data_IF_376417651111
#
_entry.id   IF_376417651111
#
_cell.length_a   1.000
_cell.length_b   1.000
_cell.length_c   1.000
_cell.angle_alpha   90.00
_cell.angle_beta   90.00
_cell.angle_gamma   90.00
#
_symmetry.space_group_name_H-M   'P 1'
#
loop_
_entity.id
_entity.type
_entity.pdbx_description
1 polymer ?
#
# COMPACT_ATOMS: atom_id res chain seq x y z
N UNK A 1 32.61 3.03 11.39
CA UNK A 1 31.08 2.97 10.68
C UNK A 1 31.82 1.21 10.28
N UNK A 2 31.00 -0.16 11.27
CA UNK A 2 30.87 -1.50 10.89
C UNK A 2 30.34 -1.87 9.88
N UNK A 3 30.67 -3.29 9.68
CA UNK A 3 30.19 -3.85 8.38
C UNK A 3 28.74 -3.57 8.20
N UNK A 4 27.98 -3.71 9.49
CA UNK A 4 26.12 -3.64 9.33
C UNK A 4 25.89 -1.94 9.18
N UNK A 5 26.28 -1.44 9.28
CA UNK A 5 26.55 0.48 9.31
C UNK A 5 26.82 0.72 7.83
N UNK A 6 27.82 0.34 7.12
CA UNK A 6 28.12 0.52 6.11
C UNK A 6 27.11 -0.46 4.32
N UNK A 7 26.56 -1.84 5.49
CA UNK A 7 25.72 -2.22 4.47
C UNK A 7 24.03 -1.40 4.48
N UNK A 8 24.26 -0.52 5.52
CA UNK A 8 22.85 0.42 5.69
C UNK A 8 23.14 1.73 4.63
N UNK A 9 24.22 2.15 5.09
CA UNK A 9 24.54 3.06 3.63
C UNK A 9 24.27 2.92 2.46
N UNK A 10 25.06 1.90 2.07
CA UNK A 10 24.62 1.01 0.53
C UNK A 10 23.53 0.75 0.23
N UNK A 11 22.35 0.24 1.22
CA UNK A 11 20.81 0.46 0.46
C UNK A 11 20.32 0.94 0.79
N UNK A 12 20.65 2.49 1.71
CA UNK A 12 19.68 3.90 1.46
C UNK A 12 20.48 4.51 0.38
N UNK A 13 21.75 4.80 0.29
CA UNK A 13 21.61 5.76 -0.84
C UNK A 13 22.70 5.12 -1.84
N UNK A 14 22.85 3.81 -2.40
CA UNK A 14 23.64 3.20 -3.42
C UNK A 14 22.21 2.43 -3.87
N UNK A 15 21.16 1.75 -3.51
CA UNK A 15 20.29 1.24 -3.68
C UNK A 15 18.92 1.48 -3.81
N UNK A 16 18.87 3.16 -3.02
CA UNK A 16 18.03 3.87 -2.79
C UNK A 16 16.40 2.95 -2.10
N UNK A 17 16.72 2.39 -1.59
CA UNK A 17 14.88 1.78 -0.62
C UNK A 17 14.69 3.02 0.38
N UNK A 18 13.38 2.53 0.56
CA UNK A 18 12.34 3.33 1.47
C UNK A 18 12.87 3.59 2.81
N UNK A 19 12.88 4.53 3.10
CA UNK A 19 13.41 4.82 4.59
C UNK A 19 12.98 3.81 5.92
N UNK A 20 11.08 3.34 5.56
CA UNK A 20 10.92 2.30 6.65
C UNK A 20 12.08 0.69 6.41
N UNK A 21 12.37 0.60 4.62
CA UNK A 21 12.49 -0.68 4.76
C UNK A 21 14.29 -0.94 4.87
N UNK A 22 14.78 0.69 5.38
CA UNK A 22 16.23 0.92 5.81
C UNK A 22 15.90 0.30 7.22
N UNK A 23 15.03 0.38 7.74
CA UNK A 23 14.48 0.80 9.62
C UNK A 23 14.49 -0.68 9.72
N UNK A 24 13.82 -1.72 8.57
CA UNK A 24 13.27 -2.78 8.95
C UNK A 24 14.79 -3.85 8.70
N UNK A 25 15.64 -3.17 7.72
CA UNK A 25 17.11 -3.96 7.77
C UNK A 25 17.93 -3.46 8.68
N UNK A 26 18.02 -2.52 8.85
CA UNK A 26 18.71 -1.93 10.28
C UNK A 26 18.50 -3.23 11.70
N UNK A 27 16.70 -2.43 11.98
CA UNK A 27 16.33 -3.89 13.20
C UNK A 27 16.76 -5.55 12.82
N UNK A 28 16.73 -5.50 11.95
CA UNK A 28 16.94 -7.24 12.20
C UNK A 28 18.43 -7.15 12.10
N UNK A 29 19.33 -6.81 11.04
CA UNK A 29 21.18 -6.85 11.52
C UNK A 29 21.16 -6.67 12.46
N UNK A 30 20.71 -5.75 13.54
CA UNK A 30 21.10 -5.40 14.86
C UNK A 30 20.34 -6.74 15.67
N UNK A 31 19.23 -7.34 15.35
CA UNK A 31 19.02 -8.59 16.22
C UNK A 31 19.72 -9.15 16.00
N UNK A 32 20.18 -9.61 14.70
CA UNK A 32 21.72 -10.77 14.63
C UNK A 32 22.41 -10.59 15.35
N UNK A 33 23.25 -9.18 15.72
CA UNK A 33 24.33 -9.26 16.06
C UNK A 33 24.12 -9.35 17.73
N UNK A 34 22.91 -8.89 17.78
CA UNK A 34 22.49 -9.09 19.53
C UNK A 34 22.51 -10.17 19.54
N UNK A 35 22.28 -11.22 18.78
CA UNK A 35 21.86 -12.70 19.06
C UNK A 35 23.68 -13.80 19.03
N UNK A 36 24.47 -13.13 18.26
CA UNK A 36 25.83 -13.69 18.64
C UNK A 36 26.09 -13.31 19.62
N UNK A 37 26.03 -11.85 19.91
CA UNK A 37 26.61 -11.20 20.65
C UNK A 37 26.30 -12.23 22.39
N UNK A 38 25.21 -12.37 22.46
CA UNK A 38 24.55 -13.59 23.41
C UNK A 38 25.16 -14.73 23.46
N UNK A 39 25.25 -15.13 22.47
CA UNK A 39 25.32 -16.76 22.54
C UNK A 39 27.33 -16.86 22.35
N UNK A 40 27.81 -15.62 22.71
CA UNK A 40 29.56 -15.62 22.98
C UNK A 40 29.77 -15.29 24.49
N UNK A 41 28.55 -15.43 25.20
CA UNK A 41 28.77 -15.58 26.91
C UNK A 41 28.70 -13.84 26.98
N UNK A 42 28.84 -12.70 26.24
CA UNK A 42 28.50 -11.69 26.76
C UNK A 42 27.20 -11.04 28.00
N UNK A 43 27.52 -11.15 28.78
CA UNK A 43 26.28 -11.15 29.71
C UNK A 43 25.77 -9.87 29.39
N UNK A 44 24.39 -9.89 29.70
CA UNK A 44 23.35 -9.04 30.52
C UNK A 44 23.59 -7.61 31.51
N UNK A 45 25.07 -7.57 31.41
CA UNK A 45 25.18 -5.91 32.20
C UNK A 45 24.92 -4.67 30.47
N UNK A 46 24.42 -3.96 31.07
CA UNK A 46 23.40 -2.50 30.20
C UNK A 46 24.82 -1.85 29.48
N UNK A 47 25.92 -2.65 29.51
CA UNK A 47 27.14 -2.21 28.20
C UNK A 47 27.51 -2.96 27.58
N UNK A 48 26.51 -3.93 26.28
CA UNK A 48 27.13 -4.70 25.43
C UNK A 48 27.65 -3.73 24.43
N UNK A 49 28.67 -4.66 24.27
CA UNK A 49 30.18 -3.88 23.74
C UNK A 49 29.45 -4.48 22.38
N UNK A 50 29.38 -3.10 21.32
CA UNK A 50 29.57 -3.49 20.11
C UNK A 50 30.34 -4.92 19.74
N UNK A 51 29.71 -5.85 19.01
CA UNK A 51 30.30 -7.13 18.07
C UNK A 51 31.04 -6.58 16.90
N UNK A 52 32.53 -6.59 17.69
CA UNK A 52 33.55 -6.86 15.97
C UNK A 52 33.20 -7.51 15.02
N UNK A 53 33.71 -6.66 13.72
CA UNK A 53 33.14 -6.78 12.23
C UNK A 53 34.14 -8.08 12.14
N UNK A 54 34.82 -8.84 12.76
CA UNK A 54 35.77 -10.36 12.89
C UNK A 54 34.83 -11.44 13.36
N UNK A 55 34.13 -11.04 13.98
CA UNK A 55 32.95 -11.93 15.27
C UNK A 55 32.14 -12.00 14.24
N UNK A 56 31.50 -10.76 13.82
CA UNK A 56 30.09 -11.02 12.98
C UNK A 56 30.79 -12.33 11.85
N UNK A 57 31.78 -11.52 10.94
CA UNK A 57 32.05 -12.60 9.83
C UNK A 57 31.61 -13.78 10.35
N UNK A 58 33.11 -14.62 11.23
CA UNK A 58 33.29 -15.67 11.61
C UNK A 58 31.86 -16.61 11.98
N UNK A 59 30.77 -15.64 12.42
CA UNK A 59 29.80 -16.22 13.20
C UNK A 59 28.48 -16.42 11.60
N UNK A 60 28.97 -16.04 10.53
CA UNK A 60 28.34 -15.49 9.64
C UNK A 60 28.63 -17.46 8.66
N UNK A 61 27.92 -18.66 9.46
CA UNK A 61 27.77 -19.66 9.44
C UNK A 61 26.64 -20.14 9.31
N UNK A 62 26.19 -21.27 8.68
CA UNK A 62 24.46 -22.11 8.56
C UNK A 62 24.14 -22.75 10.01
N UNK A 63 25.34 -23.20 10.67
CA UNK A 63 24.70 -23.52 12.12
C UNK A 63 24.45 -22.26 12.45
N UNK A 64 25.03 -20.77 12.99
CA UNK A 64 24.37 -19.84 13.65
C UNK A 64 23.06 -18.81 12.84
N UNK A 65 23.00 -19.12 11.73
CA UNK A 65 21.55 -18.75 10.93
C UNK A 65 20.32 -19.63 11.22
N UNK A 66 20.86 -20.37 11.80
CA UNK A 66 19.56 -21.63 11.80
C UNK A 66 19.23 -21.46 13.42
N UNK A 67 20.47 -21.06 14.62
CA UNK A 67 20.32 -20.89 15.54
C UNK A 67 19.21 -19.97 16.01
N UNK A 68 19.47 -18.54 15.36
CA UNK A 68 18.79 -17.06 14.57
C UNK A 68 17.54 -17.85 14.49
N UNK A 69 17.36 -18.36 13.57
CA UNK A 69 15.63 -18.98 12.93
C UNK A 69 14.97 -19.76 14.09
N UNK A 70 15.56 -20.42 14.70
CA UNK A 70 15.21 -21.13 16.46
C UNK A 70 14.59 -19.79 17.06
N UNK A 71 16.13 -19.29 17.38
CA UNK A 71 15.78 -17.82 18.28
C UNK A 71 14.59 -17.08 18.10
N UNK A 72 14.07 -16.57 16.84
CA UNK A 72 12.80 -15.84 16.10
C UNK A 72 11.83 -16.33 16.41
N UNK A 73 11.45 -17.58 16.03
CA UNK A 73 10.36 -18.79 16.30
C UNK A 73 9.97 -18.44 17.80
N UNK A 74 10.91 -19.59 18.93
CA UNK A 74 10.85 -20.30 19.60
C UNK A 74 10.83 -18.95 20.63
N UNK A 75 11.66 -18.05 20.98
CA UNK A 75 12.24 -17.02 22.09
C UNK A 75 11.42 -16.10 22.15
N UNK A 76 11.21 -15.63 20.48
CA UNK A 76 10.47 -14.47 20.21
C UNK A 76 9.31 -14.76 20.15
N UNK A 77 8.77 -15.66 19.38
CA UNK A 77 7.88 -15.90 19.73
C UNK A 77 6.83 -15.60 17.90
N UNK A 78 8.03 -14.45 16.97
CA UNK A 78 8.08 -14.13 15.74
C UNK A 78 6.73 -15.46 14.49
N UNK A 79 5.98 -15.02 13.41
CA UNK A 79 5.51 -15.64 12.39
C UNK A 79 6.61 -15.92 11.68
N UNK A 80 6.20 -16.98 11.05
CA UNK A 80 7.49 -17.66 9.72
C UNK A 80 7.39 -16.49 8.47
N UNK A 81 6.45 -15.64 9.04
CA UNK A 81 6.43 -14.21 7.62
C UNK A 81 7.47 -13.53 8.12
N UNK A 82 7.41 -12.92 9.67
CA UNK A 82 8.65 -12.31 9.66
C UNK A 82 9.76 -13.01 9.93
N UNK A 83 10.07 -14.33 10.79
CA UNK A 83 11.53 -14.89 10.50
C UNK A 83 12.49 -14.61 8.94
N UNK A 84 11.20 -14.92 8.11
CA UNK A 84 11.45 -14.99 6.58
C UNK A 84 11.68 -13.85 6.11
N UNK A 85 11.39 -12.58 6.58
CA UNK A 85 12.19 -11.29 6.11
C UNK A 85 13.34 -10.97 7.34
N UNK A 86 13.53 -11.34 8.27
CA UNK A 86 14.74 -11.28 8.97
C UNK A 86 15.63 -12.31 8.17
N UNK A 87 15.30 -13.48 7.37
CA UNK A 87 16.52 -14.17 7.20
C UNK A 87 17.03 -13.61 5.25
N UNK A 88 15.33 -13.55 4.71
CA UNK A 88 16.23 -12.05 3.78
C UNK A 88 16.92 -10.91 3.42
N UNK A 89 16.67 -10.44 4.72
CA UNK A 89 17.82 -9.26 4.79
C UNK A 89 19.34 -9.64 5.23
N UNK A 90 19.59 -10.59 6.44
CA UNK A 90 20.33 -11.13 6.41
C UNK A 90 21.17 -11.92 5.39
N UNK A 91 20.46 -12.53 4.42
CA UNK A 91 21.07 -12.97 3.08
C UNK A 91 21.12 -11.71 1.96
N UNK A 92 20.62 -10.87 1.85
CA UNK A 92 20.66 -9.86 1.41
C UNK A 92 22.35 -8.92 2.32
N UNK A 93 22.51 -8.94 2.99
CA UNK A 93 24.20 -8.63 3.70
C UNK A 93 24.93 -9.57 3.31
N UNK A 94 24.52 -10.54 4.14
CA UNK A 94 25.85 -11.48 2.87
C UNK A 94 25.80 -11.56 1.78
N UNK A 95 25.23 -11.48 0.39
CA UNK A 95 25.33 -10.80 -1.01
C UNK A 95 26.51 -9.97 -1.15
N UNK A 96 25.59 -9.06 -0.14
CA UNK A 96 26.95 -7.85 -0.44
C UNK A 96 28.42 -8.05 0.29
N UNK A 97 28.45 -8.35 1.20
CA UNK A 97 29.97 -8.99 1.80
C UNK A 97 30.94 -10.06 0.49
N UNK A 98 29.99 -11.34 -0.13
CA UNK A 98 30.47 -11.89 -0.34
C UNK A 98 30.93 -11.03 -2.23
N UNK A 99 29.98 -10.07 -2.49
CA UNK A 99 30.53 -9.11 -3.75
C UNK A 99 31.67 -8.01 -3.27
N UNK A 100 31.43 -7.68 -1.78
CA UNK A 100 33.17 -7.10 -1.31
C UNK A 100 34.47 -7.98 -1.23
N UNK A 101 34.04 -9.44 -1.20
CA UNK A 101 34.83 -10.68 -1.13
C UNK A 101 35.09 -10.17 0.37
N UNK A 102 34.63 -10.06 0.96
CA UNK A 102 34.96 -10.25 2.36
C UNK A 102 34.53 -11.68 2.90
N UNK A 103 33.51 -12.64 2.60
CA UNK A 103 33.11 -13.54 2.41
C UNK A 103 33.05 -14.44 1.16
N UNK A 104 33.19 -15.71 1.46
CA UNK A 104 33.36 -16.69 0.29
C UNK A 104 32.00 -17.33 -0.15
N UNK A 105 31.35 -17.08 0.60
CA UNK A 105 29.61 -17.96 0.39
C UNK A 105 28.52 -17.40 1.13
N UNK A 106 27.69 -17.46 0.75
CA UNK A 106 26.56 -17.21 1.53
C UNK A 106 25.83 -18.12 2.26
N UNK A 107 26.00 -18.35 3.52
CA UNK A 107 25.52 -19.34 4.17
C UNK A 107 24.07 -19.42 4.50
N UNK A 108 23.31 -18.43 4.38
CA UNK A 108 21.94 -18.38 4.30
C UNK A 108 21.15 -18.97 3.14
N UNK A 109 21.76 -19.11 2.29
CA UNK A 109 21.42 -20.14 1.19
C UNK A 109 20.96 -21.54 1.35
N UNK A 110 21.97 -22.12 2.07
CA UNK A 110 22.08 -23.37 3.53
C UNK A 110 20.90 -23.80 3.89
N UNK A 111 20.13 -22.54 3.89
CA UNK A 111 18.92 -22.90 5.05
C UNK A 111 17.86 -23.26 5.12
N UNK A 112 17.01 -23.64 4.72
CA UNK A 112 15.49 -24.04 4.81
C UNK A 112 14.44 -23.37 5.42
N UNK A 113 14.21 -22.22 5.00
CA UNK A 113 12.75 -21.24 5.17
C UNK A 113 12.01 -21.96 5.89
N UNK A 114 11.38 -21.09 7.09
CA UNK A 114 9.85 -21.63 7.41
C UNK A 114 9.01 -21.89 6.52
N UNK A 115 7.72 -22.70 6.56
CA UNK A 115 6.83 -22.66 5.59
C UNK A 115 5.82 -22.03 6.16
N UNK A 116 5.50 -20.85 4.90
CA UNK A 116 4.28 -19.79 5.30
C UNK A 116 2.93 -20.30 4.84
N UNK A 117 2.17 -20.71 5.68
CA UNK A 117 0.65 -21.36 5.34
C UNK A 117 0.42 -20.25 3.93
N UNK A 118 -0.01 -20.84 2.87
CA UNK A 118 -0.54 -19.89 1.34
C UNK A 118 -1.76 -19.84 1.87
N UNK A 119 -2.53 -19.28 2.39
CA UNK A 119 -3.88 -18.30 2.61
C UNK A 119 -4.10 -18.21 1.02
N UNK A 120 -5.46 -18.54 0.82
CA UNK A 120 -6.02 -18.36 -0.74
C UNK A 120 -6.09 -16.87 -0.39
N UNK A 121 -6.09 -16.28 -1.96
CA UNK A 121 -6.21 -14.34 -1.72
C UNK A 121 -7.67 -14.33 -1.07
N UNK A 122 -8.06 -13.56 -0.04
CA UNK A 122 -9.14 -12.84 0.10
C UNK A 122 -9.70 -11.85 -1.16
N UNK A 123 -11.09 -11.73 -1.44
CA UNK A 123 -11.61 -10.51 -2.62
C UNK A 123 -12.89 -10.73 -2.41
N UNK A 124 -13.46 -9.62 -2.15
CA UNK A 124 -14.75 -8.93 -2.08
C UNK A 124 -15.21 -9.40 -3.67
N UNK A 125 -16.48 -10.13 -3.28
CA UNK A 125 -17.72 -10.61 -4.16
C UNK A 125 -18.28 -9.38 -5.20
N UNK A 126 -18.30 -9.15 -6.32
CA UNK A 126 -19.04 -8.14 -7.00
C UNK A 126 -20.29 -7.87 -6.04
N UNK A 127 -21.06 -8.91 -6.11
CA UNK A 127 -22.69 -8.00 -5.34
C UNK A 127 -22.30 -7.72 -3.27
N UNK A 128 -20.94 -8.17 -2.87
CA UNK A 128 -21.45 -7.45 -2.09
C UNK A 128 -20.49 -6.05 -1.83
N UNK A 129 -19.77 -5.43 -3.11
CA UNK A 129 -19.22 -4.20 -3.29
C UNK A 129 -20.16 -3.31 -4.06
N UNK A 130 -21.18 -4.18 -4.70
CA UNK A 130 -22.28 -3.41 -5.03
C UNK A 130 -23.14 -3.32 -4.43
N UNK A 131 -23.61 -3.73 -3.49
CA UNK A 131 -24.39 -3.77 -2.41
C UNK A 131 -23.89 -2.46 -1.49
N UNK A 132 -22.82 -2.54 -1.17
CA UNK A 132 -22.56 -1.34 -0.07
C UNK A 132 -22.46 -0.24 -0.68
N UNK A 133 -22.16 -0.01 -2.39
CA UNK A 133 -22.40 1.04 -3.20
C UNK A 133 -23.72 1.03 -3.40
N UNK A 134 -24.62 0.38 -2.99
CA UNK A 134 -26.12 1.32 -3.79
C UNK A 134 -26.77 1.70 -2.21
N UNK A 135 -26.18 1.17 -1.02
CA UNK A 135 -26.49 1.05 0.60
C UNK A 135 -25.60 2.45 0.96
N UNK A 136 -25.04 2.77 0.59
CA UNK A 136 -24.27 4.18 0.56
C UNK A 136 -24.72 5.07 -0.63
N UNK A 137 -25.15 5.34 -1.01
CA UNK A 137 -25.26 6.14 -2.44
C UNK A 137 -25.47 7.46 -1.58
N UNK A 138 -26.77 7.35 -0.59
CA UNK A 138 -26.98 8.45 0.33
C UNK A 138 -25.67 9.62 0.64
N UNK A 139 -24.38 9.20 0.96
CA UNK A 139 -23.30 9.35 1.85
C UNK A 139 -22.93 10.29 0.38
N UNK A 140 -22.55 9.66 -1.24
CA UNK A 140 -22.00 11.15 -2.40
C UNK A 140 -23.07 11.66 -3.20
N UNK A 141 -24.41 12.08 -2.49
CA UNK A 141 -25.37 12.88 -3.35
C UNK A 141 -24.94 13.98 -2.80
N UNK A 142 -25.75 15.19 -3.54
CA UNK A 142 -25.97 16.16 -3.23
C UNK A 142 -26.82 16.72 -2.00
N UNK A 143 -27.65 15.90 -1.68
CA UNK A 143 -28.83 16.38 -0.75
C UNK A 143 -27.88 15.97 0.64
N UNK A 144 -26.91 15.28 0.92
CA UNK A 144 -25.94 14.92 1.80
C UNK A 144 -24.67 16.42 1.62
N UNK A 145 -24.52 16.93 0.34
CA UNK A 145 -23.48 18.12 0.49
C UNK A 145 -24.49 19.39 1.14
N UNK A 146 -25.55 19.68 0.55
CA UNK A 146 -26.58 20.61 1.08
C UNK A 146 -26.57 20.27 2.49
N UNK A 147 -26.64 19.30 3.24
CA UNK A 147 -26.83 18.93 4.83
C UNK A 147 -25.74 19.62 5.58
N UNK A 148 -24.62 18.83 4.80
CA UNK A 148 -23.56 19.69 5.36
C UNK A 148 -22.72 20.51 5.00
N UNK A 149 -23.00 21.63 3.89
CA UNK A 149 -23.08 23.19 3.94
C UNK A 149 -24.06 23.68 5.05
N UNK A 150 -24.78 23.51 5.62
CA UNK A 150 -25.39 24.29 6.58
C UNK A 150 -24.79 23.74 8.04
N UNK A 151 -23.89 22.85 8.28
CA UNK A 151 -23.54 22.84 9.48
C UNK A 151 -22.44 22.20 9.27
N UNK A 152 -21.15 22.82 8.61
CA UNK A 152 -19.96 22.69 8.73
C UNK A 152 -18.82 22.52 9.76
N UNK A 153 -19.02 23.24 10.36
CA UNK A 153 -18.28 23.32 12.00
C UNK A 153 -18.83 22.67 12.66
N UNK A 154 -20.29 22.05 12.65
CA UNK A 154 -20.73 21.07 13.79
C UNK A 154 -20.11 19.81 14.19
N UNK A 155 -20.56 19.05 15.31
CA UNK A 155 -20.62 18.01 15.48
C UNK A 155 -21.01 16.43 14.38
N UNK A 156 -22.27 17.58 14.13
CA UNK A 156 -23.14 16.67 12.93
C UNK A 156 -22.60 16.71 11.45
N UNK A 157 -22.35 17.87 10.77
CA UNK A 157 -21.14 18.38 9.60
C UNK A 157 -20.05 17.02 10.35
N UNK A 158 -19.40 16.85 11.20
CA UNK A 158 -17.89 16.33 10.64
C UNK A 158 -18.28 14.95 10.64
N UNK A 159 -20.00 14.54 11.08
CA UNK A 159 -20.04 12.99 10.93
C UNK A 159 -20.62 13.10 9.17
N UNK A 160 -21.28 13.86 8.79
CA UNK A 160 -21.41 13.74 7.42
C UNK A 160 -20.32 13.62 6.65
N UNK A 161 -19.43 14.42 6.77
CA UNK A 161 -17.86 14.98 6.27
C UNK A 161 -17.40 13.16 6.46
N UNK A 162 -17.00 12.96 7.51
CA UNK A 162 -16.57 11.43 7.77
C UNK A 162 -17.41 9.92 7.13
N UNK A 163 -18.66 10.18 6.67
CA UNK A 163 -19.34 9.35 5.90
C UNK A 163 -18.83 9.62 4.53
N UNK A 164 -18.95 10.68 3.93
CA UNK A 164 -18.55 11.24 2.56
C UNK A 164 -17.20 10.80 2.43
N UNK A 165 -16.50 11.23 3.02
CA UNK A 165 -14.58 11.14 2.89
C UNK A 165 -14.81 9.16 2.99
N UNK A 166 -15.30 8.60 4.10
CA UNK A 166 -15.12 6.98 4.05
C UNK A 166 -15.27 6.23 2.90
N UNK A 167 -16.66 7.13 2.63
CA UNK A 167 -16.88 6.33 0.66
C UNK A 167 -16.11 6.36 0.10
N UNK A 168 -15.77 7.68 -0.36
CA UNK A 168 -15.01 8.37 -0.92
C UNK A 168 -13.76 6.93 -1.80
N UNK A 169 -12.87 7.26 -0.31
CA UNK A 169 -11.71 6.34 0.16
C UNK A 169 -12.32 5.23 -0.38
N UNK A 170 -12.96 4.37 -0.39
CA UNK A 170 -13.40 3.10 -0.96
C UNK A 170 -13.86 3.15 -2.22
N UNK A 171 -14.80 3.91 -2.85
CA UNK A 171 -14.32 4.40 -4.14
C UNK A 171 -13.33 4.39 -5.27
N UNK A 172 -12.09 5.56 -4.74
CA UNK A 172 -11.22 5.89 -4.94
C UNK A 172 -9.98 4.04 -5.25
N UNK A 173 -9.74 3.66 -4.20
CA UNK A 173 -9.44 2.63 -4.02
C UNK A 173 -9.59 1.29 -4.77
N UNK A 174 -10.94 1.19 -4.96
CA UNK A 174 -11.63 -0.20 -5.48
C UNK A 174 -11.62 0.70 -7.41
N UNK A 175 -12.14 1.28 -7.47
CA UNK A 175 -12.27 2.39 -8.79
C UNK A 175 -10.83 2.22 -9.57
N UNK A 176 -10.18 2.81 -9.15
CA UNK A 176 -8.84 2.77 -9.41
C UNK A 176 -7.94 2.01 -9.34
N UNK A 177 -7.64 1.36 -8.48
CA UNK A 177 -7.09 0.13 -8.38
C UNK A 177 -5.57 0.61 -7.40
N UNK A 178 -5.83 1.81 -6.96
CA UNK A 178 -4.48 2.00 -6.21
C UNK A 178 -4.13 1.72 -4.64
N UNK A 179 -2.77 1.91 -4.75
CA UNK A 179 -2.23 1.61 -3.52
C UNK A 179 -2.63 2.77 -2.40
N UNK A 180 -2.63 2.20 -1.01
CA UNK A 180 -2.85 3.08 0.15
C UNK A 180 -1.99 4.11 0.03
N UNK A 181 -0.61 4.11 0.04
CA UNK A 181 0.45 5.09 -0.31
C UNK A 181 0.31 5.97 -1.39
N UNK A 182 -0.09 5.60 -2.78
CA UNK A 182 -0.71 6.18 -3.48
C UNK A 182 -1.54 7.03 -3.51
N UNK A 183 -2.74 6.74 -2.69
CA UNK A 183 -4.31 7.44 -2.70
C UNK A 183 -3.97 8.22 -1.70
N UNK A 184 -2.94 8.54 -0.73
CA UNK A 184 -2.92 9.68 0.27
C UNK A 184 -1.70 10.68 -0.40
N UNK A 185 -0.61 10.03 -1.58
CA UNK A 185 -0.05 11.07 -2.07
C UNK A 185 -0.64 11.61 -2.98
N UNK A 186 -2.02 11.71 -3.47
CA UNK A 186 -2.25 12.44 -4.45
C UNK A 186 -2.74 14.03 -4.18
N UNK A 187 -2.57 14.91 -4.86
CA UNK A 187 -3.38 15.97 -5.32
C UNK A 187 -4.24 16.23 -5.95
N UNK A 188 -4.67 17.75 -5.98
CA UNK A 188 -5.51 18.18 -6.37
C UNK A 188 -5.48 18.34 -8.29
N UNK A 189 -4.29 18.56 -8.41
CA UNK A 189 -3.46 18.69 -9.61
C UNK A 189 -3.44 17.01 -10.49
N UNK A 190 -3.15 16.18 -9.73
CA UNK A 190 -3.39 14.69 -10.32
C UNK A 190 -4.20 14.59 -11.27
N UNK A 191 -5.65 14.70 -10.61
CA UNK A 191 -7.28 14.81 -11.02
C UNK A 191 -7.51 15.69 -12.22
N UNK A 192 -7.28 15.19 -13.66
CA UNK A 192 -7.80 15.94 -14.55
C UNK A 192 -9.53 15.33 -15.17
N UNK A 193 -10.58 16.56 -14.66
CA UNK A 193 -11.81 16.02 -14.90
C UNK A 193 -11.91 16.26 -16.69
N UNK A 194 -11.44 17.14 -17.38
CA UNK A 194 -11.71 17.33 -18.59
C UNK A 194 -10.51 16.37 -19.18
N UNK A 195 -9.82 15.58 -19.10
CA UNK A 195 -9.58 14.41 -19.84
C UNK A 195 -9.80 13.08 -19.10
N UNK A 196 -10.93 13.05 -18.31
CA UNK A 196 -11.08 12.11 -17.55
C UNK A 196 -10.02 11.07 -16.54
N UNK A 197 -9.31 11.47 -16.31
CA UNK A 197 -8.02 10.96 -15.99
C UNK A 197 -7.02 11.11 -14.48
N UNK A 198 -6.95 10.24 -13.98
CA UNK A 198 -5.96 10.48 -12.99
C UNK A 198 -4.41 10.22 -12.78
N UNK A 199 -3.74 10.61 -13.09
CA UNK A 199 -2.56 10.80 -12.89
C UNK A 199 -1.85 10.04 -11.47
N UNK A 200 -1.27 8.90 -11.38
CA UNK A 200 -0.82 8.53 -9.93
C UNK A 200 0.87 7.60 -10.10
N UNK A 201 1.48 8.58 -9.08
CA UNK A 201 2.60 7.96 -8.85
C UNK A 201 3.40 6.92 -8.39
N UNK A 202 3.65 5.88 -8.92
CA UNK A 202 4.46 4.30 -8.75
C UNK A 202 5.78 4.59 -7.73
N UNK A 203 6.21 3.32 -7.17
CA UNK A 203 7.46 3.11 -6.93
C UNK A 203 8.25 3.11 -8.06
N UNK A 204 9.43 3.94 -7.26
CA UNK A 204 10.73 4.07 -8.91
C UNK A 204 10.29 5.42 -9.94
N UNK A 205 9.36 6.74 -9.19
CA UNK A 205 9.10 7.57 -9.73
C UNK A 205 8.43 7.20 -11.25
N UNK A 206 7.49 6.35 -11.61
CA UNK A 206 7.05 5.93 -12.83
C UNK A 206 5.18 5.98 -12.37
N UNK A 207 5.10 6.93 -13.23
CA UNK A 207 3.34 7.42 -13.27
C UNK A 207 2.95 6.71 -14.32
N UNK A 208 1.63 6.84 -13.98
CA UNK A 208 0.34 5.97 -14.96
C UNK A 208 -0.82 6.85 -14.59
N UNK A 209 -1.81 6.62 -16.07
CA UNK A 209 -2.73 7.81 -16.01
C UNK A 209 -3.93 6.16 -16.10
N UNK A 210 -4.94 6.30 -15.34
CA UNK A 210 -5.87 5.60 -14.74
C UNK A 210 -7.29 6.40 -15.37
N UNK A 211 -7.69 6.07 -15.70
CA UNK A 211 -9.41 6.44 -16.25
C UNK A 211 -10.28 6.52 -14.84
N UNK A 212 -10.81 7.54 -15.25
CA UNK A 212 -12.00 8.32 -14.07
C UNK A 212 -13.24 7.86 -15.05
N UNK A 213 -14.09 7.07 -14.17
CA UNK A 213 -15.31 6.55 -14.37
C UNK A 213 -16.25 8.49 -13.75
N UNK A 214 -17.51 7.95 -14.51
CA UNK A 214 -18.20 9.17 -14.80
C UNK A 214 -19.15 9.16 -13.04
N UNK A 215 -19.24 8.23 -12.54
CA UNK A 215 -19.68 8.23 -10.90
C UNK A 215 -18.67 8.70 -10.04
N UNK A 216 -17.40 8.17 -10.19
CA UNK A 216 -16.50 8.82 -9.55
C UNK A 216 -16.32 10.42 -9.57
N UNK A 217 -16.17 10.67 -10.77
CA UNK A 217 -16.00 12.13 -11.15
C UNK A 217 -16.68 13.12 -10.32
N UNK A 218 -17.99 12.83 -10.63
CA UNK A 218 -19.28 13.24 -9.98
C UNK A 218 -18.93 13.53 -8.21
N UNK A 219 -18.30 12.18 -7.58
CA UNK A 219 -18.65 12.07 -6.10
C UNK A 219 -17.12 13.02 -5.96
N UNK A 220 -16.26 13.11 -6.39
CA UNK A 220 -14.73 14.24 -6.03
C UNK A 220 -15.46 15.56 -6.48
N UNK A 221 -15.87 15.69 -7.39
CA UNK A 221 -16.69 17.13 -7.33
C UNK A 221 -17.44 17.32 -6.31
N UNK A 222 -18.68 17.06 -5.66
CA UNK A 222 -18.68 17.25 -4.18
C UNK A 222 -18.46 17.08 -3.15
N UNK A 223 -17.39 15.90 -3.14
CA UNK A 223 -16.63 15.82 -2.12
C UNK A 223 -15.18 17.03 -2.40
N UNK A 224 -14.81 17.75 -3.35
CA UNK A 224 -14.03 19.00 -3.35
C UNK A 224 -14.98 20.19 -2.82
N UNK A 225 -15.93 20.65 -3.38
CA UNK A 225 -16.88 21.28 -2.91
C UNK A 225 -17.11 21.42 -1.30
N UNK A 226 -17.45 20.64 -0.78
CA UNK A 226 -17.08 20.10 0.67
C UNK A 226 -16.14 20.52 1.33
N UNK A 227 -15.13 20.31 1.13
CA UNK A 227 -13.75 21.02 1.27
C UNK A 227 -13.76 22.22 1.61
N UNK A 228 -14.23 22.64 0.06
CA UNK A 228 -13.82 24.19 -0.05
C UNK A 228 -14.64 24.88 1.25
N UNK A 229 -15.93 24.30 1.28
CA UNK A 229 -16.94 24.92 2.88
C UNK A 229 -16.10 24.67 3.78
N UNK A 230 -15.96 23.55 4.21
CA UNK A 230 -15.19 23.13 5.57
C UNK A 230 -13.89 23.82 5.58
N UNK A 231 -13.21 24.71 4.46
CA UNK A 231 -11.92 25.40 5.03
C UNK A 231 -12.18 26.86 4.51
N UNK A 232 -13.39 26.92 4.10
CA UNK A 232 -13.65 28.53 3.92
C UNK A 232 -12.86 29.29 2.81
N UNK A 233 -12.13 28.58 1.41
CA UNK A 233 -12.13 29.48 0.36
C UNK A 233 -11.61 27.91 0.00
N UNK A 234 -11.06 28.78 -1.46
CA UNK A 234 -10.88 27.68 -2.44
C UNK A 234 -9.40 27.05 -2.77
N UNK A 235 -8.66 26.04 -2.51
CA UNK A 235 -7.49 25.20 -2.65
C UNK A 235 -6.53 25.35 -3.52
N UNK A 236 -5.56 25.12 -3.61
CA UNK A 236 -4.56 25.14 -4.53
C UNK A 236 -4.51 23.72 -5.55
N UNK A 237 -3.87 24.01 -6.59
CA UNK A 237 -3.99 22.44 -7.26
C UNK A 237 -2.68 21.62 -6.49
N UNK A 238 -1.66 22.12 -5.90
CA UNK A 238 -0.72 21.13 -5.12
C UNK A 238 -1.56 21.00 -3.78
N UNK A 239 -2.40 20.96 -3.37
CA UNK A 239 -2.58 20.57 -1.90
C UNK A 239 -3.25 19.06 -2.34
N UNK A 240 -3.03 18.63 -0.94
CA UNK A 240 -3.84 16.92 -0.83
C UNK A 240 -4.85 16.96 -1.70
N UNK A 241 -5.19 16.06 -2.36
CA UNK A 241 -6.46 15.68 -3.00
C UNK A 241 -7.56 15.28 -1.73
N UNK A 242 -7.20 14.61 -0.87
CA UNK A 242 -8.22 14.33 0.53
C UNK A 242 -7.46 14.42 1.31
N UNK A 243 -8.68 15.20 2.66
CA UNK A 243 -7.79 15.26 3.55
C UNK A 243 -8.61 15.39 4.90
N UNK A 244 -8.50 14.93 5.97
CA UNK A 244 -9.26 14.83 7.48
C UNK A 244 -10.25 15.71 7.59
N UNK A 245 -10.85 15.69 8.23
CA UNK A 245 -12.03 17.11 8.76
C UNK A 245 -11.13 17.92 9.81
N UNK A 246 -10.24 17.82 9.95
CA UNK A 246 -9.16 19.22 10.60
C UNK A 246 -8.34 19.76 8.38
N UNK A 247 -8.48 19.19 7.65
CA UNK A 247 -7.82 20.11 6.73
C UNK A 247 -6.29 19.02 6.28
N UNK A 248 -5.92 18.29 7.45
CA UNK A 248 -4.89 17.77 7.03
C UNK A 248 -4.66 16.84 5.97
N UNK A 249 -3.58 16.48 4.99
CA UNK A 249 -3.28 14.67 4.58
C UNK A 249 -3.88 13.97 5.03
N UNK A 250 -4.27 12.93 4.52
CA UNK A 250 -4.45 11.35 5.23
C UNK A 250 -3.47 10.96 5.24
N UNK A 251 -3.12 10.01 6.77
CA UNK A 251 -2.05 8.68 6.60
C UNK A 251 -2.51 7.76 7.20
N UNK A 252 -1.70 6.75 6.58
CA UNK A 252 -1.75 5.62 6.73
C UNK A 252 -3.37 4.39 7.49
N UNK A 253 -2.76 5.14 9.13
CA UNK A 253 -3.83 4.71 9.51
C UNK A 253 -5.39 4.80 9.31
N UNK A 254 -5.14 6.38 8.93
CA UNK A 254 -6.80 6.87 8.89
C UNK A 254 -7.47 5.99 8.17
N UNK A 255 -6.81 5.91 6.79
CA UNK A 255 -7.29 5.43 5.53
C UNK A 255 -7.16 3.77 6.09
N UNK A 256 -6.56 2.77 6.69
CA UNK A 256 -7.01 1.49 7.34
C UNK A 256 -8.16 1.30 8.05
N UNK A 257 -8.64 2.31 8.71
CA UNK A 257 -9.52 2.90 9.38
C UNK A 257 -10.92 2.71 9.34
N UNK A 258 -10.78 4.46 8.21
CA UNK A 258 -11.93 4.11 7.12
C UNK A 258 -12.14 3.12 6.46
N UNK A 259 -11.63 2.13 5.56
CA UNK A 259 -11.85 0.98 4.98
C UNK A 259 -12.05 -0.01 6.20
N UNK A 260 -12.08 -0.28 7.33
CA UNK A 260 -12.11 -0.89 7.92
C UNK A 260 -13.75 -0.91 8.46
N UNK A 261 -13.97 0.04 8.84
CA UNK A 261 -15.42 0.98 9.27
C UNK A 261 -16.48 0.60 8.52
N UNK A 262 -16.47 0.84 6.75
CA UNK A 262 -17.12 1.20 5.88
C UNK A 262 -17.54 -0.19 5.58
N UNK A 263 -16.23 -1.25 5.19
CA UNK A 263 -16.59 -2.32 5.43
C UNK A 263 -17.05 -3.30 6.07
N UNK A 264 -17.12 -3.15 7.43
CA UNK A 264 -17.77 -3.91 9.05
C UNK A 264 -19.07 -4.27 8.78
N UNK A 265 -19.60 -3.10 8.02
CA UNK A 265 -21.11 -2.93 7.90
C UNK A 265 -21.65 -3.81 6.74
N UNK A 266 -20.64 -4.56 6.09
CA UNK A 266 -21.75 -4.88 4.38
C UNK A 266 -21.25 -6.65 4.73
N UNK A 267 -23.05 -7.13 5.04
CA UNK A 267 -22.95 -8.64 5.17
C UNK A 267 -22.40 -9.11 3.97
N UNK A 268 -21.78 -10.53 4.03
CA UNK A 268 -20.84 -11.24 2.84
C UNK A 268 -19.52 -11.13 2.76
N UNK A 269 -18.99 -9.80 3.57
CA UNK A 269 -17.69 -9.36 3.68
C UNK A 269 -16.51 -10.31 4.70
N UNK A 270 -16.48 -11.79 4.76
CA UNK A 270 -15.36 -12.51 5.39
C UNK A 270 -14.40 -12.32 5.33
N UNK A 271 -13.77 -11.69 6.18
CA UNK A 271 -11.85 -12.56 5.79
C UNK A 271 -11.38 -10.58 6.24
N UNK A 272 -10.26 -10.06 6.02
CA UNK A 272 -9.16 -8.94 5.98
C UNK A 272 -9.71 -8.04 4.87
N UNK A 273 -10.03 -7.06 6.13
CA UNK A 273 -10.72 -5.39 5.05
C UNK A 273 -9.53 -4.59 4.88
N UNK A 274 -9.00 -4.61 3.93
CA UNK A 274 -7.63 -3.44 3.66
C UNK A 274 -8.21 -3.08 2.46
N UNK A 275 -7.33 -2.08 2.05
CA UNK A 275 -6.63 -1.45 0.93
C UNK A 275 -6.08 -2.57 -0.21
N UNK A 276 -5.76 -2.96 0.11
CA UNK A 276 -5.09 -4.55 -0.81
C UNK A 276 -5.69 -5.41 -1.00
N UNK A 277 -7.11 -5.71 -0.46
CA UNK A 277 -8.10 -6.35 -0.41
C UNK A 277 -8.67 -5.89 -1.89
N UNK A 278 -9.75 -4.53 -1.59
CA UNK A 278 -10.20 -3.67 -2.61
C UNK A 278 -9.63 -3.58 -3.98
N UNK A 279 -7.86 -3.43 -3.57
CA UNK A 279 -7.69 -3.81 -5.30
C UNK A 279 -7.33 -5.25 -5.86
N UNK A 280 -7.36 -6.26 -4.43
CA UNK A 280 -7.17 -7.58 -5.13
C UNK A 280 -8.82 -7.52 -5.82
N UNK A 281 -9.87 -7.43 -5.46
CA UNK A 281 -11.31 -7.46 -5.84
C UNK A 281 -11.28 -7.07 -7.05
N UNK A 282 -10.63 -5.72 -7.26
CA UNK A 282 -10.98 -4.94 -8.69
C UNK A 282 -10.08 -6.09 -10.10
N UNK A 283 -8.64 -6.07 -9.47
CA UNK A 283 -8.21 -7.17 -10.46
C UNK A 283 -8.98 -8.43 -10.63
N UNK A 284 -9.48 -9.43 -9.68
CA UNK A 284 -10.50 -10.48 -10.30
C UNK A 284 -11.09 -10.10 -10.90
N UNK A 285 -12.22 -8.82 -10.57
CA UNK A 285 -13.24 -8.40 -11.54
C UNK A 285 -13.09 -8.35 -12.66
N UNK A 286 -12.06 -7.61 -13.39
CA UNK A 286 -11.79 -7.01 -14.47
C UNK A 286 -11.28 -8.71 -15.62
N UNK A 287 -10.52 -9.44 -14.83
CA UNK A 287 -10.23 -10.79 -14.82
C UNK A 287 -11.36 -11.52 -15.53
N UNK A 288 -12.81 -11.75 -14.39
CA UNK A 288 -13.78 -12.08 -14.65
C UNK A 288 -14.78 -11.61 -15.95
N UNK A 289 -14.31 -10.38 -15.85
CA UNK A 289 -15.46 -9.52 -17.27
C UNK A 289 -14.25 -9.94 -18.29
N UNK A 290 -13.07 -10.97 -18.59
CA UNK A 290 -12.38 -11.10 -19.91
C UNK A 290 -11.53 -10.36 -20.13
N UNK A 291 -11.03 -9.00 -18.91
CA UNK A 291 -9.86 -8.31 -19.11
C UNK A 291 -9.02 -9.10 -19.48
N UNK A 292 -7.79 -8.47 -20.65
CA UNK A 292 -6.21 -9.11 -20.45
C UNK A 292 -5.42 -9.10 -19.31
N UNK A 293 -4.44 -10.14 -18.86
CA UNK A 293 -3.70 -9.74 -17.58
C UNK A 293 -2.81 -8.64 -17.59
N UNK A 294 -2.34 -8.71 -18.92
CA UNK A 294 -1.01 -7.64 -18.88
C UNK A 294 -1.58 -6.18 -18.90
N UNK A 295 -2.87 -5.67 -19.57
CA UNK A 295 -3.18 -4.40 -19.18
C UNK A 295 -3.68 -4.45 -17.88
N UNK A 296 -4.22 -5.58 -16.94
CA UNK A 296 -4.65 -5.31 -15.75
C UNK A 296 -3.04 -5.02 -15.06
N UNK A 297 -2.21 -5.48 -15.02
CA UNK A 297 -0.81 -5.17 -14.78
C UNK A 297 -0.51 -4.26 -14.91
N UNK A 298 -0.37 -3.65 -16.05
CA UNK A 298 -0.11 -1.83 -16.15
C UNK A 298 -1.40 -0.92 -15.45
N UNK A 299 -2.87 -1.51 -15.55
CA UNK A 299 -3.61 -0.24 -14.89
C UNK A 299 -3.03 -0.20 -13.36
N UNK A 300 -2.61 -1.71 -13.11
CA UNK A 300 -2.48 -1.75 -11.37
C UNK A 300 -0.73 -1.47 -11.14
N UNK A 301 0.51 -0.89 -11.93
CA UNK A 301 1.40 -0.44 -12.00
C UNK A 301 1.83 -1.87 -11.35
N UNK A 302 2.33 -3.04 -11.81
CA UNK A 302 2.70 -4.01 -11.03
C UNK A 302 4.51 -4.27 -12.04
N UNK A 303 5.26 -3.44 -10.61
CA UNK A 303 6.59 -3.30 -11.43
C UNK A 303 7.72 -4.71 -12.17
N UNK A 304 7.13 -5.86 -12.26
CA UNK A 304 7.57 -6.88 -13.17
C UNK A 304 7.00 -7.28 -14.26
N UNK A 305 8.95 -6.92 -15.25
CA UNK A 305 9.02 -6.89 -16.44
C UNK A 305 9.85 -5.70 -17.13
N UNK A 306 10.70 -5.92 -17.42
CA UNK A 306 11.21 -4.97 -18.78
C UNK A 306 10.68 -3.78 -19.28
N UNK A 307 11.06 -2.66 -19.60
CA UNK A 307 10.50 -2.02 -20.78
C UNK A 307 9.88 -0.48 -20.22
N UNK A 308 10.33 0.81 -20.18
CA UNK A 308 9.68 2.08 -19.86
C UNK A 308 8.69 1.73 -21.72
N UNK A 309 7.31 1.09 -21.46
CA UNK A 309 6.73 1.46 -22.49
C UNK A 309 6.08 2.73 -21.98
N UNK A 310 6.14 3.99 -22.75
CA UNK A 310 5.89 5.41 -23.00
C UNK A 310 4.34 5.08 -23.24
N UNK A 311 3.34 5.32 -22.67
CA UNK A 311 2.24 5.44 -22.80
C UNK A 311 1.39 5.82 -23.65
N UNK A 312 1.80 5.40 -25.00
CA UNK A 312 0.46 5.31 -25.96
C UNK A 312 -0.83 6.01 -25.81
N UNK A 313 -1.09 7.11 -26.81
CA UNK A 313 -2.58 7.24 -26.60
C UNK A 313 -3.63 5.56 -27.13
N UNK A 314 -3.00 5.20 -27.57
CA UNK A 314 -3.88 3.58 -28.21
C UNK A 314 -3.98 3.05 -26.78
N UNK A 315 -2.82 2.80 -26.04
CA UNK A 315 -3.06 2.12 -24.77
C UNK A 315 -3.89 2.42 -23.23
N UNK A 316 -4.11 4.29 -23.66
CA UNK A 316 -4.88 4.49 -22.77
C UNK A 316 -6.61 4.22 -23.71
N UNK A 317 -6.28 4.64 -24.32
CA UNK A 317 -7.65 4.24 -25.29
C UNK A 317 -8.53 2.51 -24.90
N UNK A 318 -7.23 1.57 -25.40
CA UNK A 318 -8.24 0.33 -24.78
C UNK A 318 -8.19 0.39 -23.59
N UNK A 319 -7.60 0.58 -22.66
CA UNK A 319 -7.69 0.87 -21.17
C UNK A 319 -9.09 1.38 -20.57
N UNK A 320 -9.54 2.55 -21.32
CA UNK A 320 -10.93 3.60 -21.45
C UNK A 320 -11.67 2.39 -22.04
N UNK A 321 -11.85 1.38 -22.69
CA UNK A 321 -12.55 0.65 -23.54
C UNK A 321 -12.99 -0.72 -22.79
N UNK A 322 -11.94 -1.52 -21.85
CA UNK A 322 -12.22 -2.36 -21.14
C UNK A 322 -12.52 -1.90 -19.82
N UNK A 323 -11.98 -0.54 -19.53
CA UNK A 323 -12.44 0.12 -17.81
C UNK A 323 -13.94 0.26 -17.98
N UNK A 324 -14.51 0.81 -18.89
CA UNK A 324 -15.57 1.18 -19.74
C UNK A 324 -16.96 0.08 -19.63
N UNK A 325 -16.16 -1.14 -20.03
CA UNK A 325 -17.66 -2.40 -20.08
C UNK A 325 -16.95 -3.14 -19.34
N UNK A 326 -15.72 -3.34 -18.52
CA UNK A 326 -15.69 -4.27 -18.05
C UNK A 326 -15.66 -4.02 -16.23
N UNK A 327 -15.73 -2.16 -15.75
CA UNK A 327 -15.46 -1.94 -14.69
C UNK A 327 -17.15 -2.22 -14.59
N UNK A 328 -17.71 -2.71 -13.15
CA UNK A 328 -19.28 -2.67 -12.34
C UNK A 328 -19.48 -1.10 -12.25
N UNK A 329 -19.12 -0.24 -11.82
CA UNK A 329 -19.78 0.81 -12.03
C UNK A 329 -19.81 1.60 -13.18
N UNK A 330 -19.08 1.38 -13.61
CA UNK A 330 -19.10 2.18 -15.45
C UNK A 330 -20.34 1.52 -16.26
N UNK A 331 -20.71 0.17 -15.34
CA UNK A 331 -22.37 0.03 -16.40
C UNK A 331 -23.77 0.51 -15.53
N UNK A 332 -23.08 1.08 -14.48
CA UNK A 332 -24.67 1.62 -13.62
C UNK A 332 -24.71 2.95 -13.37
N UNK A 333 -23.96 3.78 -14.41
CA UNK A 333 -24.08 5.31 -14.31
C UNK A 333 -24.91 6.02 -15.67
N UNK A 334 -25.55 4.72 -16.40
CA UNK A 334 -26.83 4.74 -17.65
C UNK A 334 -28.31 4.74 -17.20
N UNK A 335 -28.91 4.72 -15.59
CA UNK A 335 -30.62 4.63 -15.55
C UNK A 335 -30.47 5.54 -14.67
N UNK A 336 -30.56 6.90 -14.69
CA UNK A 336 -31.10 7.99 -14.47
C UNK A 336 -31.22 8.96 -15.14
N UNK A 337 -32.27 9.18 -16.02
CA UNK A 337 -32.41 9.67 -17.14
C UNK A 337 -33.81 9.25 -17.84
N UNK A 338 -34.99 8.80 -17.88
CA UNK A 338 -36.62 9.02 -18.20
C UNK A 338 -37.33 8.99 -17.36
#
# INVERSE_FOLDING_TARGET
MNLIERYIDYVENVRRYSPRTVAIYSEALADFAHEIAANCGKDDSDDLQPISDEELVSSLNPSQVRSYEVSLLDSKGLTPKTVNLHISVLSGFCQWLLKSGIINSNPVKLISRPKVEKRLPVFFKKDALQKYFDSTAVWASQELLEAFIQCPQTPHGKELYEHRIGRLIISLLFCLGIRRAELISLNISDVDFSRKVVKVHGKGDKMREIPLILSLSEELLLYLKAVERMMGGQRSLNEPLLVTYSGRRLYPVYVDNAVKSQLEKVGGVTGRKSPHVLRHSLATELLDEGADLNSIKELLGHASLAATQVYTHNTIAKLKTIYQTAHPRAKNGGKHGD
#
